data_IF_400723845493
#
_entry.id   IF_400723845493
#
_cell.length_a   1.000
_cell.length_b   1.000
_cell.length_c   1.000
_cell.angle_alpha   90.00
_cell.angle_beta   90.00
_cell.angle_gamma   90.00
#
_symmetry.space_group_name_H-M   'P 1'
#
loop_
_entity.id
_entity.type
_entity.pdbx_description
1 polymer ?
#
# COMPACT_ATOMS: atom_id res chain seq x y z
N UNK A 1 -38.59 -80.18 -14.40
CA UNK A 1 -37.09 -79.64 -15.09
C UNK A 1 -36.66 -78.22 -14.18
N UNK A 2 -36.47 -78.10 -13.19
CA UNK A 2 -34.90 -78.73 -12.55
C UNK A 2 -33.42 -78.07 -13.01
N UNK A 3 -32.79 -77.26 -12.42
CA UNK A 3 -32.52 -76.84 -10.97
C UNK A 3 -31.74 -75.64 -10.66
N UNK A 4 -31.70 -74.56 -9.52
CA UNK A 4 -30.69 -74.04 -9.18
C UNK A 4 -29.71 -75.05 -8.58
N UNK A 5 -28.67 -75.05 -8.56
CA UNK A 5 -27.86 -74.43 -7.12
C UNK A 5 -26.65 -73.39 -7.43
N UNK A 6 -26.73 -73.02 -6.40
CA UNK A 6 -25.45 -71.98 -5.56
C UNK A 6 -24.19 -72.56 -5.69
N UNK A 7 -23.06 -71.95 -5.57
CA UNK A 7 -21.80 -71.92 -5.86
C UNK A 7 -20.90 -71.09 -5.43
N UNK A 8 -20.15 -71.07 -4.51
CA UNK A 8 -19.29 -69.74 -3.72
C UNK A 8 -17.50 -70.05 -4.21
N UNK A 9 -16.91 -69.11 -4.06
CA UNK A 9 -15.40 -69.16 -3.80
C UNK A 9 -14.57 -68.22 -5.13
N UNK A 10 -13.57 -67.23 -4.65
CA UNK A 10 -12.61 -67.03 -5.51
C UNK A 10 -12.09 -66.03 -4.99
N UNK A 11 -11.40 -65.20 -4.27
CA UNK A 11 -10.01 -64.58 -4.50
C UNK A 11 -9.56 -63.47 -5.79
N UNK A 12 -9.73 -62.25 -5.21
CA UNK A 12 -8.88 -61.23 -5.33
C UNK A 12 -7.63 -61.07 -6.43
N UNK A 13 -7.51 -60.15 -6.96
CA UNK A 13 -6.25 -59.46 -7.38
C UNK A 13 -6.65 -58.12 -7.53
N UNK A 14 -5.93 -57.59 -6.97
CA UNK A 14 -5.67 -55.61 -6.91
C UNK A 14 -4.66 -55.68 -8.62
N UNK A 15 -4.91 -54.94 -9.45
CA UNK A 15 -4.08 -54.21 -10.65
C UNK A 15 -3.06 -52.89 -9.71
N UNK A 16 -2.02 -53.77 -9.16
CA UNK A 16 -1.28 -52.98 -8.71
C UNK A 16 -0.84 -51.42 -9.63
N UNK A 17 -0.67 -50.66 -9.35
CA UNK A 17 0.15 -49.41 -9.86
C UNK A 17 1.97 -49.85 -9.36
N UNK A 18 2.68 -49.85 -10.07
CA UNK A 18 3.92 -50.69 -10.18
C UNK A 18 4.62 -48.59 -9.98
N UNK A 19 4.87 -49.28 -8.29
CA UNK A 19 6.05 -47.89 -7.71
C UNK A 19 7.65 -48.18 -8.32
N UNK A 20 7.65 -46.70 -8.97
CA UNK A 20 9.12 -46.39 -9.61
C UNK A 20 10.52 -46.52 -8.08
N UNK A 21 10.97 -46.93 -8.55
CA UNK A 21 12.35 -47.53 -7.68
C UNK A 21 13.25 -45.78 -6.72
N UNK A 22 13.25 -46.05 -5.97
CA UNK A 22 13.81 -44.99 -5.00
C UNK A 22 15.50 -45.21 -5.04
N UNK A 23 15.82 -43.94 -5.47
CA UNK A 23 17.46 -44.23 -5.66
C UNK A 23 18.12 -44.61 -4.56
N UNK A 24 19.11 -45.04 -3.94
CA UNK A 24 19.55 -45.12 -2.38
C UNK A 24 20.80 -44.21 -1.81
N UNK A 25 19.74 -43.97 -0.55
CA UNK A 25 21.12 -43.37 0.33
C UNK A 25 22.38 -44.09 0.46
N UNK A 26 23.55 -43.01 -0.60
CA UNK A 26 24.62 -43.43 -0.33
C UNK A 26 25.57 -42.64 -0.80
N UNK A 27 25.34 -41.22 0.53
CA UNK A 27 26.56 -40.39 -0.12
C UNK A 27 26.91 -38.95 1.52
N UNK A 28 27.76 -40.16 2.26
CA UNK A 28 27.83 -39.77 3.44
C UNK A 28 29.01 -40.16 3.64
N UNK A 29 29.78 -40.72 2.84
CA UNK A 29 31.33 -41.04 2.74
C UNK A 29 32.33 -40.23 1.90
N UNK A 30 32.43 -39.01 2.02
CA UNK A 30 33.48 -38.16 0.85
C UNK A 30 34.12 -36.99 1.93
N UNK A 31 35.07 -37.43 3.14
CA UNK A 31 35.81 -36.65 4.23
C UNK A 31 37.06 -36.14 3.01
N UNK A 32 36.60 -34.71 2.39
CA UNK A 32 37.69 -34.31 1.45
C UNK A 32 38.80 -33.23 2.82
N UNK A 33 39.75 -33.73 3.25
CA UNK A 33 41.01 -32.40 3.96
C UNK A 33 41.30 -31.66 2.77
N UNK A 34 41.03 -30.71 3.39
CA UNK A 34 41.59 -29.46 2.76
C UNK A 34 42.94 -28.58 3.59
N UNK A 35 44.14 -28.27 2.21
CA UNK A 35 45.40 -28.04 3.60
C UNK A 35 45.15 -26.74 3.55
N UNK A 36 45.32 -26.41 5.12
CA UNK A 36 45.63 -24.94 5.73
C UNK A 36 45.34 -23.83 5.33
N UNK A 37 44.02 -23.39 5.93
CA UNK A 37 43.84 -21.96 6.09
C UNK A 37 44.14 -21.47 7.09
N UNK A 38 44.94 -20.16 7.08
CA UNK A 38 45.62 -19.47 8.15
C UNK A 38 44.48 -19.12 8.96
N UNK A 39 45.00 -18.96 10.45
CA UNK A 39 44.28 -18.90 11.90
C UNK A 39 43.51 -17.42 11.44
N UNK A 40 42.29 -17.57 11.49
CA UNK A 40 41.28 -16.77 11.73
C UNK A 40 41.45 -15.68 13.21
N UNK A 41 41.84 -14.09 13.33
CA UNK A 41 41.73 -13.71 14.30
C UNK A 41 40.58 -13.47 15.13
N UNK A 42 40.48 -13.50 16.13
CA UNK A 42 39.27 -13.42 17.13
C UNK A 42 38.64 -12.14 17.00
N UNK A 43 37.51 -11.79 16.49
CA UNK A 43 36.83 -10.82 16.49
C UNK A 43 36.32 -9.65 18.04
N UNK A 44 37.13 -10.19 19.13
CA UNK A 44 37.41 -9.34 20.19
C UNK A 44 38.40 -9.11 20.49
N UNK A 45 39.92 -8.61 19.67
CA UNK A 45 40.59 -7.85 19.96
C UNK A 45 41.07 -7.12 18.89
N UNK A 46 40.30 -5.59 19.47
CA UNK A 46 40.34 -4.50 18.61
C UNK A 46 40.24 -3.32 19.65
N UNK A 47 41.84 -2.87 20.30
CA UNK A 47 41.85 -1.42 20.78
C UNK A 47 41.62 -0.40 20.29
N UNK A 48 40.43 0.02 20.39
CA UNK A 48 39.97 1.10 20.32
C UNK A 48 41.22 2.63 19.42
N UNK A 49 41.36 2.68 18.24
CA UNK A 49 42.07 3.90 18.17
C UNK A 49 40.78 5.10 18.41
N UNK A 50 41.52 6.27 19.11
CA UNK A 50 40.42 7.65 19.05
C UNK A 50 40.20 8.13 18.32
N UNK A 51 39.13 8.32 17.56
CA UNK A 51 38.68 8.65 16.54
C UNK A 51 38.88 10.12 16.67
N UNK A 52 38.91 10.95 15.89
CA UNK A 52 39.14 12.45 16.20
C UNK A 52 37.75 13.05 15.61
N UNK A 53 37.22 14.29 16.78
CA UNK A 53 35.95 14.36 16.32
C UNK A 53 35.66 15.38 15.25
N UNK A 54 35.43 14.91 14.20
CA UNK A 54 34.63 16.05 13.06
C UNK A 54 33.44 15.91 13.44
N UNK A 55 33.86 17.93 13.91
CA UNK A 55 32.94 18.91 14.28
C UNK A 55 31.51 18.92 13.43
N UNK A 56 30.69 18.26 12.92
CA UNK A 56 30.08 19.31 11.65
C UNK A 56 29.13 20.54 12.28
N UNK A 57 29.11 21.49 12.33
CA UNK A 57 27.97 22.38 12.14
C UNK A 57 26.57 21.88 12.34
N UNK A 58 26.33 21.42 13.53
CA UNK A 58 24.82 21.02 13.82
C UNK A 58 23.80 22.22 12.90
N UNK A 59 23.02 21.47 12.53
CA UNK A 59 22.33 22.76 11.49
C UNK A 59 21.17 22.89 13.03
N UNK A 60 20.67 24.18 13.01
CA UNK A 60 19.63 24.29 13.98
C UNK A 60 18.61 24.51 13.58
N UNK A 61 18.11 23.31 13.72
CA UNK A 61 16.20 22.29 13.16
C UNK A 61 15.58 23.06 14.18
N UNK A 62 14.47 23.88 13.80
CA UNK A 62 13.36 23.90 14.89
C UNK A 62 12.64 22.81 15.54
N UNK A 63 12.26 22.50 16.51
CA UNK A 63 11.82 21.31 17.36
C UNK A 63 10.07 21.17 16.34
N UNK A 64 9.63 22.43 15.61
CA UNK A 64 8.44 22.37 15.00
C UNK A 64 8.68 21.45 13.88
N UNK A 65 9.73 21.61 13.23
CA UNK A 65 10.35 21.09 11.32
C UNK A 65 10.52 19.68 11.87
N UNK A 66 11.21 19.58 12.94
CA UNK A 66 11.76 18.06 13.26
C UNK A 66 10.44 17.10 13.23
N UNK A 67 9.58 17.75 13.71
CA UNK A 67 8.33 17.58 14.29
C UNK A 67 7.23 17.13 13.24
N UNK A 68 7.28 17.97 12.24
CA UNK A 68 6.77 18.09 10.52
C UNK A 68 7.38 16.92 10.13
N UNK A 69 8.69 17.08 9.35
CA UNK A 69 9.52 16.08 8.89
C UNK A 69 8.88 14.85 9.26
N UNK A 70 9.48 14.23 10.68
CA UNK A 70 9.40 13.08 11.13
C UNK A 70 7.79 12.48 11.02
N UNK A 71 6.90 13.30 10.90
CA UNK A 71 5.71 12.73 10.67
C UNK A 71 5.48 12.61 9.24
N UNK A 72 5.97 13.10 8.43
CA UNK A 72 5.70 12.78 6.91
C UNK A 72 6.60 11.87 6.27
N UNK A 73 7.39 11.68 6.82
CA UNK A 73 8.88 10.47 6.65
C UNK A 73 8.39 9.63 7.52
N UNK A 74 7.97 9.07 8.51
CA UNK A 74 7.10 8.38 9.25
C UNK A 74 5.57 7.33 8.06
N UNK A 75 4.92 8.29 7.52
CA UNK A 75 3.87 7.78 7.19
C UNK A 75 4.23 7.55 5.87
N UNK A 76 4.94 7.96 5.41
CA UNK A 76 5.70 7.48 3.83
C UNK A 76 6.46 6.35 4.15
N UNK A 77 7.13 5.80 5.07
CA UNK A 77 7.76 5.18 5.76
C UNK A 77 6.81 3.62 6.02
N UNK A 78 5.67 4.10 6.79
CA UNK A 78 4.64 3.31 7.07
C UNK A 78 3.75 2.85 6.12
N UNK A 79 3.52 3.34 4.73
CA UNK A 79 2.92 2.91 3.97
C UNK A 79 4.06 2.46 3.04
N UNK A 80 5.09 2.63 2.67
CA UNK A 80 6.31 2.32 2.13
C UNK A 80 5.72 0.21 2.61
N UNK A 81 6.29 0.16 4.20
CA UNK A 81 6.57 -1.49 4.52
C UNK A 81 5.15 -1.95 4.45
N UNK A 82 4.00 -1.29 4.50
CA UNK A 82 2.96 -2.02 4.07
C UNK A 82 2.34 -2.78 3.19
N UNK A 83 1.81 -4.24 2.94
CA UNK A 83 1.59 -5.12 2.13
C UNK A 83 0.80 -4.14 1.17
N UNK A 84 -0.02 -3.34 0.88
CA UNK A 84 -0.34 -2.59 -0.12
C UNK A 84 0.91 -1.78 -1.24
N UNK A 85 1.63 -1.07 -0.75
CA UNK A 85 2.61 -0.48 -1.44
C UNK A 85 3.36 -1.94 -2.40
N UNK A 86 3.53 -2.61 -1.86
CA UNK A 86 3.98 -3.46 -2.70
C UNK A 86 3.30 -4.16 -3.92
N UNK A 87 2.00 -4.31 -3.67
CA UNK A 87 0.52 -4.42 -4.70
C UNK A 87 1.09 -2.93 -5.68
N UNK A 88 0.81 -1.99 -5.29
CA UNK A 88 0.69 -1.07 -6.05
C UNK A 88 1.95 -0.87 -7.02
N UNK A 89 3.08 -0.90 -6.58
CA UNK A 89 4.40 -0.79 -7.03
C UNK A 89 4.24 -2.13 -7.96
N UNK A 90 4.13 -3.19 -7.93
CA UNK A 90 4.00 -4.19 -9.02
C UNK A 90 3.32 -3.35 -10.32
N UNK A 91 2.54 -2.67 -9.94
CA UNK A 91 1.89 -1.82 -11.75
C UNK A 91 2.96 -1.08 -12.20
N UNK A 92 4.29 -1.18 -11.60
CA UNK A 92 5.50 -0.89 -12.50
C UNK A 92 6.21 -1.73 -12.73
N UNK A 93 5.86 -2.82 -12.74
CA UNK A 93 6.17 -3.99 -13.47
C UNK A 93 5.43 -4.58 -14.94
N UNK A 94 6.56 -5.25 -15.95
CA UNK A 94 5.39 -5.91 -17.11
C UNK A 94 3.72 -6.55 -16.63
N UNK A 95 3.10 -6.34 -17.41
CA UNK A 95 1.67 -6.87 -16.94
C UNK A 95 1.38 -8.30 -16.84
N UNK A 96 2.42 -9.01 -17.42
CA UNK A 96 2.07 -10.77 -17.38
C UNK A 96 2.41 -11.13 -15.90
N UNK A 97 3.51 -10.66 -14.83
CA UNK A 97 3.92 -10.42 -13.54
C UNK A 97 2.86 -10.61 -13.09
N UNK A 98 2.14 -9.66 -12.99
CA UNK A 98 0.56 -9.09 -12.11
C UNK A 98 -0.32 -10.06 -12.75
N UNK A 99 -0.27 -10.78 -13.92
CA UNK A 99 -1.21 -11.88 -14.19
C UNK A 99 -0.78 -12.88 -13.79
N UNK A 100 0.63 -13.34 -13.75
CA UNK A 100 0.70 -14.62 -13.31
C UNK A 100 1.02 -14.90 -11.44
N UNK A 101 0.72 -13.94 -10.59
CA UNK A 101 0.76 -13.43 -9.45
C UNK A 101 -0.70 -14.04 -9.53
N UNK A 102 -1.62 -13.86 -9.84
CA UNK A 102 -3.12 -13.67 -9.84
C UNK A 102 -3.42 -15.51 -9.85
N UNK A 103 -2.73 -16.01 -11.17
CA UNK A 103 -2.50 -16.91 -11.63
C UNK A 103 -2.36 -18.11 -10.83
N UNK A 104 -0.74 -17.65 -9.57
CA UNK A 104 -0.21 -18.58 -8.65
C UNK A 104 -1.22 -18.47 -7.46
N UNK A 105 -2.00 -17.60 -7.13
CA UNK A 105 -2.44 -17.33 -5.84
C UNK A 105 -4.09 -17.90 -5.97
N UNK A 106 -4.45 -18.26 -7.16
CA UNK A 106 -5.87 -19.35 -7.64
C UNK A 106 -5.43 -20.80 -7.41
N UNK A 107 -4.47 -20.80 -7.90
CA UNK A 107 -3.45 -22.74 -7.88
C UNK A 107 -3.11 -23.17 -6.36
N UNK A 108 -2.61 -21.57 -5.70
CA UNK A 108 -2.12 -22.12 -4.09
C UNK A 108 -3.32 -22.81 -3.75
N UNK A 109 -4.24 -21.72 -3.77
CA UNK A 109 -5.97 -21.42 -2.94
C UNK A 109 -6.63 -23.12 -3.56
N UNK A 110 -6.87 -23.70 -4.70
CA UNK A 110 -7.31 -24.60 -5.53
C UNK A 110 -6.35 -25.92 -4.92
N UNK A 111 -5.36 -25.88 -4.10
CA UNK A 111 -4.16 -27.40 -4.35
C UNK A 111 -3.44 -26.84 -2.97
N UNK A 112 -4.43 -26.36 -2.01
CA UNK A 112 -4.82 -26.17 -0.47
C UNK A 112 -2.85 -25.90 -0.33
N UNK A 113 -2.14 -25.31 -1.56
CA UNK A 113 -0.55 -24.99 -1.07
C UNK A 113 -0.26 -23.97 -0.34
N UNK A 114 0.38 -24.29 0.88
CA UNK A 114 0.70 -23.04 1.88
C UNK A 114 2.14 -22.03 1.62
N UNK A 115 2.49 -22.64 0.28
CA UNK A 115 3.64 -21.31 -0.08
C UNK A 115 3.28 -20.12 -0.69
N UNK A 116 3.11 -19.10 -0.10
CA UNK A 116 2.48 -18.07 -0.85
C UNK A 116 3.14 -17.47 -1.99
N UNK A 117 2.17 -17.02 -3.45
CA UNK A 117 3.05 -16.18 -4.37
C UNK A 117 3.34 -15.30 -4.28
N UNK A 118 4.89 -14.86 -4.07
CA UNK A 118 5.14 -13.34 -4.05
C UNK A 118 5.29 -13.04 -5.29
N UNK A 119 5.20 -11.79 -5.09
CA UNK A 119 5.40 -10.73 -6.50
C UNK A 119 6.92 -10.85 -7.13
N UNK A 120 7.00 -11.88 -8.24
CA UNK A 120 8.06 -12.41 -8.78
C UNK A 120 8.90 -11.19 -10.17
N UNK A 121 10.09 -11.15 -10.08
CA UNK A 121 10.89 -10.89 -10.83
C UNK A 121 11.70 -11.68 -12.03
N UNK A 122 10.54 -12.40 -12.42
CA UNK A 122 11.55 -13.62 -12.85
C UNK A 122 12.02 -13.19 -14.34
N UNK A 123 13.38 -13.36 -13.87
CA UNK A 123 14.45 -12.08 -15.18
C UNK A 123 14.16 -10.79 -14.62
N UNK A 124 13.70 -10.44 -14.25
CA UNK A 124 12.88 -8.69 -14.10
C UNK A 124 13.82 -8.27 -13.26
N UNK A 125 14.34 -6.56 -13.33
CA UNK A 125 15.09 -5.96 -12.44
C UNK A 125 13.81 -4.95 -11.20
N UNK A 126 14.52 -5.93 -10.15
CA UNK A 126 13.15 -6.07 -9.10
C UNK A 126 13.37 -4.70 -8.54
N UNK A 127 14.04 -3.73 -8.78
CA UNK A 127 13.63 -2.10 -8.48
C UNK A 127 12.61 -1.54 -8.37
N UNK A 128 11.49 -2.10 -8.87
CA UNK A 128 10.18 -1.96 -8.60
C UNK A 128 9.29 -2.08 -7.30
N UNK A 129 9.74 -3.29 -7.03
CA UNK A 129 9.53 -3.94 -5.61
C UNK A 129 9.99 -3.57 -4.45
N UNK A 130 11.21 -2.81 -4.49
CA UNK A 130 11.77 -2.39 -3.62
C UNK A 130 10.68 -1.50 -2.83
N UNK A 131 11.06 -1.61 -1.11
CA UNK A 131 10.47 -0.84 -0.28
C UNK A 131 10.63 0.63 -1.13
N UNK A 132 9.30 1.31 -1.07
CA UNK A 132 8.78 2.46 -1.15
C UNK A 132 7.32 2.76 -1.21
N UNK A 133 7.36 4.87 -1.12
CA UNK A 133 5.84 4.69 -0.74
C UNK A 133 5.25 4.68 -1.89
N UNK A 134 3.59 4.27 -1.74
CA UNK A 134 1.98 3.83 -2.47
C UNK A 134 1.86 5.15 -2.50
N UNK A 135 0.00 4.73 -2.43
CA UNK A 135 -1.05 6.09 -2.48
C UNK A 135 -1.37 6.82 -1.62
N UNK A 136 -0.90 6.12 -0.10
CA UNK A 136 -0.74 6.66 1.42
C UNK A 136 -0.25 7.82 0.90
N UNK A 137 0.96 7.96 0.68
CA UNK A 137 2.33 8.55 0.46
C UNK A 137 1.66 9.74 -0.64
N UNK A 138 1.09 9.59 -1.75
CA UNK A 138 0.36 10.21 -2.69
C UNK A 138 -0.55 11.09 -2.10
N UNK A 139 -1.49 10.24 -1.14
CA UNK A 139 -2.66 11.33 -0.36
C UNK A 139 -2.36 12.33 0.38
N UNK A 140 -1.01 11.65 1.02
CA UNK A 140 -0.46 12.71 2.13
C UNK A 140 0.31 14.06 1.11
N UNK A 141 0.78 13.79 0.30
CA UNK A 141 1.62 14.70 -1.05
C UNK A 141 0.42 15.69 -1.27
N UNK A 142 -0.48 15.18 -1.76
CA UNK A 142 -2.00 16.29 -2.55
C UNK A 142 -2.29 16.77 -1.40
N UNK A 143 -2.32 16.24 -0.01
CA UNK A 143 -2.70 17.22 1.00
C UNK A 143 -1.98 18.77 1.52
N UNK A 144 -0.77 18.52 1.40
CA UNK A 144 0.30 19.08 1.98
C UNK A 144 0.39 20.17 0.68
N UNK A 145 0.35 19.79 -0.41
CA UNK A 145 -0.28 20.78 -1.84
C UNK A 145 -1.20 21.63 -1.25
N UNK A 146 -2.31 21.18 -1.01
CA UNK A 146 -3.15 21.95 -0.81
C UNK A 146 -3.26 22.88 0.29
N UNK A 147 -2.76 22.33 1.43
CA UNK A 147 -2.16 23.53 2.36
C UNK A 147 -1.22 24.43 2.04
N UNK A 148 -0.40 24.48 1.09
CA UNK A 148 0.51 25.02 1.04
C UNK A 148 0.26 26.01 0.00
N UNK A 149 -1.04 25.66 -0.98
CA UNK A 149 -1.86 26.58 -1.63
C UNK A 149 -2.95 27.57 -0.94
N UNK A 150 -3.17 27.11 0.52
CA UNK A 150 -3.51 28.29 0.81
C UNK A 150 -3.54 29.64 1.37
N UNK A 151 -1.97 29.35 0.86
CA UNK A 151 -1.01 31.04 0.88
C UNK A 151 -0.92 31.46 -0.06
N UNK A 152 -1.82 31.36 -1.50
CA UNK A 152 -1.89 31.96 -2.75
C UNK A 152 -2.43 33.11 -2.61
N UNK A 153 -1.77 34.17 -3.38
CA UNK A 153 -2.28 35.84 -3.71
C UNK A 153 -3.76 35.49 -3.82
N UNK A 154 -4.32 34.89 -4.38
CA UNK A 154 -5.67 34.43 -5.18
C UNK A 154 -6.29 34.61 -3.67
N UNK A 155 -6.03 34.40 -2.52
CA UNK A 155 -6.91 34.06 -1.54
C UNK A 155 -6.36 34.56 0.06
N UNK A 156 -5.37 35.92 -0.52
CA UNK A 156 -5.11 36.60 0.58
C UNK A 156 -6.11 37.51 1.54
N UNK A 157 -6.91 37.62 0.40
CA UNK A 157 -8.50 38.57 1.12
C UNK A 157 -9.22 37.52 2.74
N UNK A 158 -9.16 36.02 2.27
CA UNK A 158 -10.15 35.60 2.94
C UNK A 158 -9.30 35.31 4.19
N UNK A 159 -9.75 35.21 5.68
CA UNK A 159 -9.35 35.01 7.01
C UNK A 159 -8.37 33.46 6.84
N UNK A 160 -7.42 32.99 7.50
CA UNK A 160 -6.77 32.15 7.84
C UNK A 160 -7.76 31.07 7.39
N UNK A 161 -8.34 30.66 8.67
CA UNK A 161 -9.15 29.27 8.33
C UNK A 161 -10.17 29.27 6.88
N UNK A 162 -10.50 30.31 6.62
CA UNK A 162 -11.38 30.32 4.97
C UNK A 162 -10.22 30.10 3.95
N UNK A 163 -8.89 30.52 4.15
CA UNK A 163 -8.27 30.21 3.12
C UNK A 163 -7.69 28.89 2.98
N UNK A 164 -7.60 28.03 4.06
CA UNK A 164 -7.01 26.79 3.87
C UNK A 164 -8.30 25.86 3.81
N UNK A 165 -9.63 26.14 3.80
CA UNK A 165 -11.00 25.12 3.53
C UNK A 165 -10.85 25.81 1.98
N UNK A 166 -11.14 27.09 1.45
CA UNK A 166 -10.86 26.93 0.37
C UNK A 166 -9.79 26.55 -0.73
N UNK A 167 -8.60 26.39 -0.10
CA UNK A 167 -7.64 25.69 -1.00
C UNK A 167 -8.06 24.22 -0.79
N UNK A 168 -8.62 23.43 0.26
CA UNK A 168 -8.90 22.18 0.46
C UNK A 168 -9.72 21.91 -0.82
N UNK A 169 -11.00 22.69 -0.62
CA UNK A 169 -12.15 22.98 -1.74
C UNK A 169 -11.70 22.89 -3.22
N UNK A 170 -11.20 23.58 -3.58
CA UNK A 170 -10.10 23.76 -4.83
C UNK A 170 -9.32 22.64 -5.28
N UNK A 171 -8.48 22.18 -4.41
CA UNK A 171 -7.68 20.59 -4.57
C UNK A 171 -8.95 19.58 -5.11
N UNK A 172 -9.64 19.52 -4.20
CA UNK A 172 -10.42 18.39 -4.62
C UNK A 172 -11.88 19.24 -5.64
N UNK A 173 -11.80 19.90 -5.96
CA UNK A 173 -12.79 20.20 -7.11
C UNK A 173 -11.74 20.17 -8.51
N UNK A 174 -10.50 20.73 -8.34
CA UNK A 174 -9.52 20.58 -9.43
C UNK A 174 -9.61 19.14 -9.76
N UNK A 175 -9.35 17.98 -9.07
CA UNK A 175 -8.88 16.69 -8.70
C UNK A 175 -10.14 16.00 -9.99
N UNK A 176 -11.25 16.29 -9.17
CA UNK A 176 -12.97 16.18 -10.00
C UNK A 176 -13.34 16.50 -11.06
N UNK A 177 -12.50 17.44 -11.44
CA UNK A 177 -12.72 18.05 -13.14
C UNK A 177 -11.69 17.49 -13.71
N UNK A 178 -10.44 16.83 -13.43
CA UNK A 178 -9.79 16.23 -14.32
C UNK A 178 -10.72 14.25 -14.77
N UNK A 179 -11.08 14.31 -13.30
CA UNK A 179 -11.76 12.48 -13.29
C UNK A 179 -13.12 13.03 -14.49
N UNK A 180 -13.79 14.03 -14.03
CA UNK A 180 -14.72 14.21 -15.45
C UNK A 180 -14.43 14.53 -16.70
N UNK A 181 -13.59 15.47 -17.01
CA UNK A 181 -13.11 15.20 -18.34
C UNK A 181 -12.05 14.17 -18.98
N UNK A 182 -12.20 13.10 -17.98
CA UNK A 182 -11.37 11.60 -18.35
C UNK A 182 -12.68 11.22 -18.29
N UNK A 183 -13.99 10.80 -18.16
CA UNK A 183 -15.41 10.31 -18.27
C UNK A 183 -15.37 10.81 -19.64
N UNK A 184 -15.41 12.34 -20.42
CA UNK A 184 -16.29 12.73 -21.49
C UNK A 184 -15.49 12.35 -22.26
N UNK A 185 -14.18 11.90 -22.34
CA UNK A 185 -13.71 11.57 -23.31
C UNK A 185 -13.80 9.90 -23.75
N UNK A 186 -13.89 9.14 -22.79
CA UNK A 186 -14.71 7.60 -22.62
C UNK A 186 -15.44 7.56 -23.35
N UNK A 187 -15.64 5.83 -23.90
CA UNK A 187 -17.09 5.69 -24.50
C UNK A 187 -17.98 5.40 -23.80
N UNK A 188 -17.86 4.99 -23.02
CA UNK A 188 -18.45 4.50 -21.05
C UNK A 188 -17.79 5.21 -20.02
N UNK A 189 -18.87 5.97 -18.97
CA UNK A 189 -18.37 6.21 -18.00
C UNK A 189 -17.37 5.17 -16.95
N UNK A 190 -17.67 3.92 -17.15
CA UNK A 190 -17.24 2.84 -16.23
C UNK A 190 -15.59 2.22 -16.94
N UNK A 191 -15.15 2.95 -18.51
CA UNK A 191 -14.49 2.32 -19.20
C UNK A 191 -13.09 4.00 -18.81
N UNK A 192 -13.30 4.81 -18.29
CA UNK A 192 -12.52 5.88 -17.97
C UNK A 192 -11.42 5.29 -17.71
N UNK A 193 -10.12 6.00 -18.21
CA UNK A 193 -8.47 5.89 -17.25
C UNK A 193 -8.53 6.85 -16.21
N UNK A 194 -8.77 6.98 -15.66
CA UNK A 194 -8.08 7.98 -14.31
C UNK A 194 -6.69 7.89 -14.20
N UNK A 195 -6.27 9.16 -13.82
CA UNK A 195 -4.37 9.17 -13.81
C UNK A 195 -4.54 9.29 -12.44
N UNK A 196 -5.36 8.95 -11.76
CA UNK A 196 -5.14 8.41 -10.09
C UNK A 196 -5.42 7.28 -9.43
N UNK A 197 -4.43 6.69 -8.77
CA UNK A 197 -4.48 5.32 -8.15
C UNK A 197 -5.54 5.80 -6.19
N UNK A 198 -6.14 5.39 -5.94
CA UNK A 198 -7.13 5.49 -4.92
C UNK A 198 -8.37 4.57 -4.34
N UNK A 199 -8.04 4.56 -3.14
CA UNK A 199 -9.24 4.27 -2.20
C UNK A 199 -10.60 3.51 -3.07
N UNK A 200 -11.66 2.60 -2.80
CA UNK A 200 -13.02 2.81 -3.41
C UNK A 200 -13.45 3.73 -2.81
N UNK A 201 -13.80 4.55 -1.53
CA UNK A 201 -14.69 5.45 -1.28
C UNK A 201 -13.77 6.99 -1.88
N UNK A 202 -12.22 7.02 -1.95
CA UNK A 202 -11.92 8.33 -2.60
C UNK A 202 -12.39 8.18 -4.30
N UNK A 203 -12.42 7.39 -5.17
CA UNK A 203 -12.93 6.89 -6.44
C UNK A 203 -14.30 7.43 -6.27
N UNK A 204 -15.80 6.59 -5.35
CA UNK A 204 -16.69 7.02 -5.55
C UNK A 204 -16.67 8.29 -4.71
N UNK A 205 -16.11 9.16 -4.00
CA UNK A 205 -16.28 10.72 -3.61
C UNK A 205 -16.08 11.36 -4.69
N UNK A 206 -15.00 11.22 -5.68
CA UNK A 206 -14.53 11.88 -6.63
C UNK A 206 -15.36 11.87 -7.87
N UNK A 207 -16.05 10.98 -7.90
CA UNK A 207 -17.19 10.37 -9.06
C UNK A 207 -18.23 11.12 -8.43
N UNK A 208 -18.64 11.18 -7.87
CA UNK A 208 -20.01 11.89 -6.78
C UNK A 208 -19.78 13.24 -6.78
N UNK A 209 -18.49 13.46 -6.45
CA UNK A 209 -18.14 15.45 -6.84
C UNK A 209 -18.15 15.99 -8.27
N UNK A 210 -17.63 14.76 -9.40
CA UNK A 210 -17.39 15.33 -10.82
C UNK A 210 -18.87 15.34 -11.19
N UNK A 211 -19.70 14.72 -11.05
CA UNK A 211 -21.17 14.23 -11.16
C UNK A 211 -21.88 15.83 -10.46
N UNK A 212 -21.42 16.53 -9.88
CA UNK A 212 -22.10 17.61 -9.30
C UNK A 212 -22.43 17.77 -8.06
N UNK A 213 -22.22 16.50 -7.58
CA UNK A 213 -22.86 16.66 -5.55
C UNK A 213 -21.96 17.14 -4.66
N UNK A 214 -21.97 17.84 -3.58
CA UNK A 214 -21.26 18.29 -2.98
C UNK A 214 -21.05 17.63 -1.55
N UNK A 215 -20.14 17.58 -0.91
CA UNK A 215 -20.13 17.45 0.53
C UNK A 215 -20.92 17.56 1.73
N UNK A 216 -22.31 16.88 2.50
CA UNK A 216 -21.85 15.48 3.05
C UNK A 216 -22.38 14.79 2.11
N UNK A 217 -22.97 14.82 0.83
CA UNK A 217 -23.33 13.95 0.08
C UNK A 217 -22.31 13.09 -0.68
N UNK A 218 -21.33 13.77 -1.02
CA UNK A 218 -20.10 13.27 -1.92
C UNK A 218 -19.73 11.86 -1.08
N UNK A 219 -19.49 12.07 0.10
CA UNK A 219 -19.30 11.10 0.92
C UNK A 219 -20.00 9.95 1.90
N UNK A 220 -21.14 10.95 1.76
CA UNK A 220 -21.85 9.71 2.23
C UNK A 220 -23.05 8.75 1.19
N UNK A 221 -23.11 9.16 0.29
CA UNK A 221 -23.72 7.92 -1.40
C UNK A 221 -22.50 7.96 -1.60
N UNK A 222 -21.35 7.24 -0.69
CA UNK A 222 -20.40 6.11 -1.28
C UNK A 222 -20.45 4.80 -0.62
N UNK A 223 -20.73 3.41 -0.92
CA UNK A 223 -20.71 2.55 -0.88
C UNK A 223 -19.53 2.01 -0.08
N UNK A 224 -18.38 2.84 -0.04
CA UNK A 224 -17.44 2.91 0.98
C UNK A 224 -16.90 3.80 2.41
N UNK A 225 -17.94 4.49 2.38
CA UNK A 225 -17.84 5.67 3.45
C UNK A 225 -17.01 5.41 4.60
N UNK A 226 -17.10 4.34 4.96
CA UNK A 226 -17.01 3.72 6.31
C UNK A 226 -15.07 3.91 6.51
N UNK A 227 -14.34 3.49 5.29
CA UNK A 227 -13.03 3.46 5.15
C UNK A 227 -12.17 4.29 5.71
N UNK A 228 -10.78 3.63 6.16
CA UNK A 228 -10.30 4.84 6.65
C UNK A 228 -8.87 5.22 5.82
N UNK A 229 -9.47 6.02 4.65
CA UNK A 229 -8.84 6.63 3.40
C UNK A 229 -8.70 8.24 3.90
N UNK A 230 -9.36 8.54 4.96
CA UNK A 230 -9.35 9.76 5.19
C UNK A 230 -8.36 10.12 6.48
N UNK A 231 -7.78 9.31 7.03
CA UNK A 231 -7.05 8.87 7.70
C UNK A 231 -5.47 9.61 7.28
N UNK A 232 -4.54 9.36 6.58
CA UNK A 232 -4.06 9.84 6.11
C UNK A 232 -3.82 11.20 5.92
N UNK A 233 -4.77 12.00 5.27
CA UNK A 233 -5.08 13.25 4.90
C UNK A 233 -4.88 13.81 6.33
N UNK A 234 -5.73 13.10 7.34
CA UNK A 234 -6.08 14.20 7.91
C UNK A 234 -5.27 14.52 9.45
N UNK A 235 -3.71 13.20 8.98
CA UNK A 235 -2.47 13.39 10.26
C UNK A 235 -2.24 14.16 9.37
N UNK A 236 -1.94 14.64 8.15
CA UNK A 236 -1.36 16.04 7.66
C UNK A 236 -1.98 17.11 7.80
N UNK A 237 -3.37 17.60 7.86
CA UNK A 237 -4.16 18.36 8.03
C UNK A 237 -4.05 19.03 9.43
N UNK A 238 -3.36 17.70 10.21
CA UNK A 238 -3.50 18.59 12.02
C UNK A 238 -2.11 18.98 11.82
N UNK A 239 -1.18 19.48 10.92
CA UNK A 239 -0.21 19.97 11.14
C UNK A 239 -0.69 21.67 10.90
N UNK A 240 -1.01 22.12 10.52
CA UNK A 240 -1.66 23.67 10.36
C UNK A 240 -2.02 24.12 12.17
N UNK A 241 -2.70 22.95 12.70
CA UNK A 241 -3.22 23.21 14.44
C UNK A 241 -2.56 22.61 15.47
N UNK A 242 -1.10 22.96 15.45
CA UNK A 242 -0.30 22.41 16.55
C UNK A 242 -0.81 23.05 18.04
N UNK A 243 -1.17 21.91 18.85
CA UNK A 243 -1.96 21.73 19.89
C UNK A 243 -2.90 22.06 20.28
N UNK A 244 -3.87 22.10 18.80
CA UNK A 244 -5.29 22.42 19.11
C UNK A 244 -5.80 21.14 18.45
N UNK A 245 -6.30 20.14 19.28
CA UNK A 245 -6.73 19.01 18.72
C UNK A 245 -8.50 19.15 18.09
N UNK A 246 -8.96 20.19 18.93
CA UNK A 246 -10.64 20.58 18.31
C UNK A 246 -9.97 21.22 16.96
N UNK A 247 -9.75 22.07 16.71
CA UNK A 247 -9.18 22.84 15.63
C UNK A 247 -8.92 21.65 14.40
N UNK A 248 -7.78 20.52 14.84
CA UNK A 248 -7.75 19.74 13.58
C UNK A 248 -8.44 18.65 13.28
N UNK A 249 -8.89 18.01 14.45
CA UNK A 249 -10.26 17.88 14.34
C UNK A 249 -11.54 18.45 13.41
N UNK A 250 -11.80 19.15 13.42
CA UNK A 250 -13.36 20.04 12.63
C UNK A 250 -12.52 20.14 11.18
N UNK A 251 -10.93 20.33 11.13
CA UNK A 251 -10.82 20.21 9.72
C UNK A 251 -10.38 18.91 8.93
N UNK A 252 -10.23 17.48 9.97
CA UNK A 252 -9.82 16.60 9.23
C UNK A 252 -11.29 15.92 8.66
N UNK A 253 -12.40 16.47 9.56
CA UNK A 253 -14.39 16.41 9.40
C UNK A 253 -14.38 16.74 8.17
N UNK A 254 -13.82 18.31 7.66
CA UNK A 254 -14.08 19.00 6.51
C UNK A 254 -13.72 18.15 5.30
N UNK A 255 -12.81 17.62 5.49
CA UNK A 255 -11.77 16.81 4.43
C UNK A 255 -12.58 15.93 4.37
N UNK A 256 -12.81 14.80 4.80
CA UNK A 256 -13.43 13.41 4.98
C UNK A 256 -14.59 13.06 5.05
N UNK A 257 -15.29 14.54 4.64
CA UNK A 257 -16.59 14.24 4.14
C UNK A 257 -17.07 14.58 2.43
N UNK A 258 -15.61 15.00 1.68
CA UNK A 258 -15.76 14.55 0.40
C UNK A 258 -15.51 13.06 -0.06
N UNK A 259 -15.10 12.08 0.68
CA UNK A 259 -15.32 10.31 0.59
C UNK A 259 -15.53 9.95 1.50
N UNK A 260 -15.96 10.23 2.76
CA UNK A 260 -16.31 9.82 3.76
C UNK A 260 -17.80 9.86 4.60
N UNK A 261 -18.38 9.15 5.64
CA UNK A 261 -19.18 9.67 6.34
C UNK A 261 -19.26 8.66 7.55
N UNK A 262 -19.93 8.61 8.55
CA UNK A 262 -20.06 8.12 9.57
C UNK A 262 -18.64 7.86 10.46
N UNK A 263 -18.81 6.27 10.51
CA UNK A 263 -17.69 5.36 10.97
C UNK A 263 -15.84 6.10 10.44
N UNK A 264 -15.69 6.49 8.95
CA UNK A 264 -14.85 7.14 8.01
C UNK A 264 -14.58 8.28 8.39
N UNK A 265 -15.47 9.34 8.51
CA UNK A 265 -15.17 10.63 9.38
C UNK A 265 -14.93 10.84 10.51
N UNK A 266 -15.39 9.83 11.66
CA UNK A 266 -15.27 9.72 13.09
C UNK A 266 -13.55 9.17 12.84
N UNK A 267 -13.05 8.17 12.08
CA UNK A 267 -11.76 7.83 12.03
C UNK A 267 -10.84 8.67 11.98
N UNK A 268 -10.91 9.51 10.84
CA UNK A 268 -10.46 10.78 10.37
C UNK A 268 -10.34 11.84 11.55
N UNK A 269 -10.88 12.14 12.02
CA UNK A 269 -10.89 13.28 13.29
C UNK A 269 -9.98 12.91 14.25
N UNK A 270 -10.23 11.43 14.90
CA UNK A 270 -9.65 10.91 16.27
C UNK A 270 -7.54 11.06 16.21
#
# INVERSE_FOLDING_TARGET
MGSRPAGRGGASSGGGWAQAPVPGTDLLDAVHEDPAAPPVRDPHDRTPTPAAQVTEPAAQVSPRRDAIEGLLLGLAAGDAAGWPAARHRAARMPEWTRRLTRELDTFAEQNATTTLPVPIALNQPPEPLRLGPSDDAEWAAFTAEAILASTAPALAGLPPERRLRASVDLAWNALAGQVAAAADRAPEVESAVLPLRARISVRAGLGNLATGLRPPATGHDNPHYFDDAACVRAAVLALVHPGDPRAAAELAEFDARYTQDGDGVHGARA
#
